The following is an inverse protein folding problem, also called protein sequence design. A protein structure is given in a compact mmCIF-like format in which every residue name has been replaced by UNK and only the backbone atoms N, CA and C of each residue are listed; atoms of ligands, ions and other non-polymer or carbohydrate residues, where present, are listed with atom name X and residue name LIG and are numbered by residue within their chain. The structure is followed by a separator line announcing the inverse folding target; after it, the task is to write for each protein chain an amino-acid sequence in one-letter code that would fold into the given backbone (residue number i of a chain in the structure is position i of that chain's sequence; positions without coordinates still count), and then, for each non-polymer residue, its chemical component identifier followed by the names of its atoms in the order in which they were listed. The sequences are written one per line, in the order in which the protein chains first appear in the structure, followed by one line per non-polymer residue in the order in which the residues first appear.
data_IF_556538478780
#
_entry.id   IF_556538478780
#
_cell.length_a   1.000
_cell.length_b   1.000
_cell.length_c   1.000
_cell.angle_alpha   90.00
_cell.angle_beta   90.00
_cell.angle_gamma   90.00
#
_symmetry.space_group_name_H-M   'P 1'
#
loop_
_entity.id
_entity.type
_entity.pdbx_description
1 polymer ?
#
# COMPACT_ATOMS: atom_id res chain seq x y z
N UNK A 1 -17.00 -2.09 -13.07
CA UNK A 1 -16.49 -3.37 -12.28
C UNK A 1 -16.39 -4.33 -11.39
N UNK A 2 -15.67 -5.20 -11.12
CA UNK A 2 -15.47 -6.06 -9.67
C UNK A 2 -15.02 -5.10 -8.57
N UNK A 3 -15.33 -5.34 -7.34
CA UNK A 3 -14.78 -4.99 -6.40
C UNK A 3 -15.19 -5.78 -5.23
N UNK A 4 -14.54 -5.78 -4.20
CA UNK A 4 -14.46 -6.43 -2.67
C UNK A 4 -14.87 -4.92 -1.54
N UNK A 5 -16.13 -5.38 -1.38
CA UNK A 5 -17.16 -4.37 -0.54
C UNK A 5 -17.24 -4.90 0.50
N UNK A 6 -17.06 -3.90 2.01
CA UNK A 6 -17.72 -4.22 2.96
C UNK A 6 -19.05 -3.20 2.96
N UNK A 7 -19.76 -4.38 2.92
CA UNK A 7 -21.31 -3.97 3.94
C UNK A 7 -21.59 -3.76 5.07
N UNK A 8 -21.07 -5.06 5.89
CA UNK A 8 -21.28 -4.57 7.79
C UNK A 8 -20.29 -5.41 8.10
N UNK A 9 -19.61 -5.49 9.67
CA UNK A 9 -19.46 -6.25 10.46
C UNK A 9 -19.53 -7.58 10.18
N UNK A 10 -18.32 -8.51 9.79
CA UNK A 10 -18.29 -9.28 9.42
C UNK A 10 -19.15 -10.08 8.01
N UNK A 11 -19.29 -8.88 7.19
CA UNK A 11 -19.62 -9.24 5.91
C UNK A 11 -19.10 -8.60 5.23
N UNK A 12 -18.47 -9.01 3.88
CA UNK A 12 -17.88 -8.58 2.63
C UNK A 12 -18.01 -9.25 1.54
N UNK A 13 -18.50 -8.03 0.53
CA UNK A 13 -19.31 -9.17 -0.93
C UNK A 13 -18.23 -8.56 -2.11
N UNK A 14 -18.13 -9.50 -2.84
CA UNK A 14 -17.71 -9.22 -4.42
C UNK A 14 -19.13 -8.42 -5.30
N UNK A 15 -19.05 -7.15 -5.38
CA UNK A 15 -19.89 -6.46 -6.05
C UNK A 15 -19.31 -5.93 -7.42
N UNK A 16 -20.32 -5.18 -8.19
CA UNK A 16 -20.29 -4.15 -9.67
C UNK A 16 -20.15 -2.74 -9.23
N UNK A 17 -19.03 -2.50 -8.98
CA UNK A 17 -19.22 -0.72 -8.88
C UNK A 17 -18.52 -0.39 -10.23
N UNK A 18 -18.78 1.45 -10.11
CA UNK A 18 -18.45 1.94 -11.41
C UNK A 18 -16.96 2.03 -11.48
N UNK A 19 -15.97 2.00 -12.78
CA UNK A 19 -14.77 1.61 -12.56
C UNK A 19 -14.49 3.17 -12.57
N UNK A 20 -13.09 3.72 -11.79
CA UNK A 20 -13.13 4.85 -12.05
C UNK A 20 -12.60 5.77 -12.68
N UNK A 21 -12.36 6.74 -12.76
CA UNK A 21 -11.95 7.66 -13.77
C UNK A 21 -10.98 8.74 -13.43
N UNK A 22 -10.35 9.45 -14.42
CA UNK A 22 -9.29 10.90 -13.75
C UNK A 22 -10.29 11.91 -13.41
N UNK A 23 -9.92 12.45 -11.81
CA UNK A 23 -10.61 13.73 -11.49
C UNK A 23 -9.84 14.84 -11.24
N UNK A 24 -8.80 14.63 -11.00
CA UNK A 24 -7.93 15.75 -11.38
C UNK A 24 -6.63 15.36 -12.58
N UNK A 25 -5.74 16.81 -13.17
CA UNK A 25 -4.42 16.42 -13.76
C UNK A 25 -3.30 15.65 -13.79
N UNK A 26 -3.53 15.19 -12.29
CA UNK A 26 -1.75 14.18 -11.97
C UNK A 26 -2.82 13.08 -11.16
N UNK A 27 -3.66 12.77 -11.58
CA UNK A 27 -4.33 11.62 -11.26
C UNK A 27 -4.07 10.54 -12.41
N UNK A 28 -3.90 8.39 -11.73
CA UNK A 28 -3.85 7.99 -12.61
C UNK A 28 -4.71 6.78 -12.42
N UNK A 29 -5.26 5.77 -13.51
CA UNK A 29 -5.86 5.10 -13.14
C UNK A 29 -5.11 3.62 -13.68
N UNK A 30 -5.04 2.59 -12.70
CA UNK A 30 -4.33 1.41 -12.57
C UNK A 30 -5.24 0.44 -12.48
N UNK A 31 -5.15 -0.69 -13.63
CA UNK A 31 -5.48 -1.99 -13.90
C UNK A 31 -4.97 -2.90 -12.69
N UNK A 32 -5.22 -3.23 -11.93
CA UNK A 32 -4.80 -4.00 -10.47
C UNK A 32 -4.37 -5.40 -10.99
N UNK A 33 -2.78 -5.68 -10.88
CA UNK A 33 -2.47 -7.10 -11.35
C UNK A 33 -2.48 -7.73 -9.92
N UNK A 34 -2.18 -7.04 -8.81
CA UNK A 34 -1.99 -8.05 -7.26
C UNK A 34 -2.43 -6.86 -6.93
N UNK A 35 -3.17 -7.72 -5.78
CA UNK A 35 -3.37 -6.78 -4.53
C UNK A 35 -3.37 -7.59 -3.24
N UNK A 36 -3.13 -7.51 -1.78
CA UNK A 36 -3.67 -8.48 -1.05
C UNK A 36 -4.67 -7.67 0.09
N UNK A 37 -4.56 -8.47 1.03
CA UNK A 37 -5.03 -7.98 2.63
C UNK A 37 -4.45 -7.92 3.65
N UNK A 38 -4.49 -6.46 3.93
CA UNK A 38 -3.49 -6.09 5.32
C UNK A 38 -4.55 -6.34 7.09
N UNK A 39 -3.57 -6.84 7.64
CA UNK A 39 -4.30 -6.63 9.23
C UNK A 39 -5.23 -5.58 9.30
N UNK A 40 -5.04 -4.52 8.92
CA UNK A 40 -5.73 -3.02 8.98
C UNK A 40 -7.20 -3.65 8.73
N UNK A 41 -7.58 -3.95 7.24
CA UNK A 41 -8.44 -4.24 6.87
C UNK A 41 -9.46 -4.84 7.38
N UNK A 42 -9.11 -5.84 8.29
CA UNK A 42 -9.93 -6.47 9.17
C UNK A 42 -10.73 -5.55 10.22
N UNK A 43 -10.22 -4.81 10.79
CA UNK A 43 -11.05 -3.74 11.57
C UNK A 43 -12.30 -3.26 11.34
N UNK A 44 -12.59 -2.80 10.21
CA UNK A 44 -13.40 -2.60 9.94
C UNK A 44 -14.77 -3.73 9.59
N UNK A 45 -14.07 -4.53 9.15
CA UNK A 45 -14.80 -6.23 9.30
C UNK A 45 -15.19 -6.63 10.80
N UNK A 46 -13.87 -6.54 11.79
CA UNK A 46 -14.77 -7.30 12.75
C UNK A 46 -15.69 -6.08 13.70
N UNK A 47 -15.14 -4.78 13.46
CA UNK A 47 -16.03 -4.06 14.44
C UNK A 47 -16.93 -2.57 13.96
N UNK A 48 -17.18 -2.87 12.38
CA UNK A 48 -17.24 -2.00 11.90
C UNK A 48 -19.16 -1.79 12.08
N UNK A 49 -19.54 -0.13 12.64
CA UNK A 49 -20.64 -0.25 12.59
C UNK A 49 -21.63 -0.21 11.23
N UNK A 50 -23.13 -0.54 10.98
CA UNK A 50 -23.31 -0.39 10.13
C UNK A 50 -23.80 1.25 9.31
N UNK A 51 -23.40 2.13 10.01
CA UNK A 51 -23.49 3.39 10.05
C UNK A 51 -22.47 4.36 8.86
N UNK A 52 -20.98 3.45 9.63
CA UNK A 52 -19.96 4.10 9.21
C UNK A 52 -20.15 2.72 7.99
N UNK A 53 -21.01 2.89 6.67
CA UNK A 53 -21.06 2.38 5.72
C UNK A 53 -19.80 2.80 4.96
N UNK A 54 -18.49 2.67 5.02
CA UNK A 54 -17.31 2.93 4.04
C UNK A 54 -18.26 2.25 3.11
N UNK A 55 -19.14 2.43 2.78
CA UNK A 55 -19.72 1.96 0.75
C UNK A 55 -18.75 2.06 -0.69
N UNK A 56 -17.40 0.81 0.25
CA UNK A 56 -15.99 1.37 -0.43
C UNK A 56 -15.67 0.37 -0.64
N UNK A 57 -14.69 -0.01 -1.92
CA UNK A 57 -13.67 -1.20 -2.12
C UNK A 57 -12.91 -1.22 -0.70
N UNK A 58 -12.69 -2.70 -0.49
CA UNK A 58 -11.67 -2.30 0.24
C UNK A 58 -10.09 -2.27 -0.01
N UNK A 59 -9.05 -2.03 0.78
CA UNK A 59 -7.53 -2.87 0.85
C UNK A 59 -6.57 -1.45 -0.05
N UNK A 60 -5.69 -1.50 0.14
CA UNK A 60 -4.74 -0.36 0.53
C UNK A 60 -3.51 -0.79 -0.28
N UNK A 61 -3.29 -2.08 -0.43
CA UNK A 61 -2.11 -2.81 -1.03
C UNK A 61 -2.10 -3.56 -2.23
N UNK A 62 -1.74 -2.61 -3.59
CA UNK A 62 -2.12 -2.83 -4.89
C UNK A 62 -0.47 -2.86 -6.01
N UNK A 63 -0.58 -3.77 -7.04
CA UNK A 63 0.20 -3.26 -8.17
C UNK A 63 -0.31 -3.50 -8.82
N UNK A 64 -0.05 -2.57 -10.31
CA UNK A 64 -0.19 -2.83 -11.61
C UNK A 64 -0.35 -2.41 -12.77
N UNK A 65 -0.78 -1.85 -13.91
CA UNK A 65 -0.85 -1.60 -14.92
C UNK A 65 -1.18 -0.03 -15.51
N UNK A 66 -0.54 0.88 -15.49
CA UNK A 66 -1.09 2.03 -15.54
C UNK A 66 -1.94 2.06 -16.91
N UNK A 67 -3.62 1.96 -16.70
CA UNK A 67 -4.72 2.30 -18.14
C UNK A 67 -4.57 3.82 -18.52
N UNK A 68 -4.86 4.64 -17.90
CA UNK A 68 -5.16 6.12 -17.81
C UNK A 68 -4.55 6.83 -17.24
N UNK A 69 -4.18 7.95 -17.52
CA UNK A 69 -3.23 8.97 -16.69
C UNK A 69 -3.76 10.76 -17.12
N UNK A 70 -3.76 11.30 -16.03
CA UNK A 70 -4.55 13.23 -16.36
C UNK A 70 -3.22 13.49 -17.08
N UNK A 71 -3.67 14.95 -17.22
CA UNK A 71 -2.32 15.73 -18.63
C UNK A 71 -1.18 15.89 -17.83
N UNK A 72 -0.98 16.44 -16.72
CA UNK A 72 0.17 16.99 -16.15
C UNK A 72 0.97 15.49 -15.34
N UNK A 73 0.33 13.86 -15.48
CA UNK A 73 1.17 13.39 -15.25
C UNK A 73 2.66 12.78 -16.10
N UNK A 74 3.95 13.01 -15.18
CA UNK A 74 4.47 12.55 -16.34
C UNK A 74 5.58 11.49 -15.84
N UNK A 75 5.35 10.67 -15.13
CA UNK A 75 6.30 10.14 -14.12
C UNK A 75 5.88 8.51 -15.04
N UNK A 76 5.17 8.67 -15.28
CA UNK A 76 3.84 7.20 -15.70
C UNK A 76 3.40 7.52 -16.99
N UNK A 77 3.12 6.27 -17.91
CA UNK A 77 2.04 6.74 -18.50
C UNK A 77 1.69 4.95 -19.19
N UNK A 78 0.80 5.29 -19.83
CA UNK A 78 -0.52 3.91 -20.21
C UNK A 78 0.43 2.88 -20.71
N UNK A 79 0.68 1.78 -19.90
CA UNK A 79 1.32 0.27 -20.33
C UNK A 79 2.53 0.50 -19.43
N UNK A 80 2.74 1.30 -18.42
CA UNK A 80 3.88 1.13 -17.30
C UNK A 80 3.12 -0.04 -16.34
N UNK A 81 4.32 -0.60 -15.39
CA UNK A 81 3.72 -1.28 -14.58
C UNK A 81 4.38 -1.02 -13.09
N UNK A 82 3.47 -0.65 -11.90
CA UNK A 82 3.94 0.18 -11.21
C UNK A 82 3.02 -0.85 -9.63
N UNK A 83 3.75 -0.05 -8.39
CA UNK A 83 3.09 -0.08 -7.28
C UNK A 83 2.56 0.77 -6.70
N UNK A 84 1.06 0.74 -6.05
CA UNK A 84 0.78 2.10 -5.03
C UNK A 84 0.65 1.97 -3.99
N UNK A 85 1.67 2.96 -3.09
CA UNK A 85 1.90 2.72 -1.74
C UNK A 85 0.33 2.73 -1.24
N UNK A 86 0.34 2.29 -0.14
CA UNK A 86 -0.41 2.30 0.63
C UNK A 86 -1.11 3.66 1.11
N UNK A 87 0.16 4.79 1.69
CA UNK A 87 -0.04 5.93 1.88
C UNK A 87 0.60 7.03 1.27
N UNK A 88 0.23 8.11 0.62
CA UNK A 88 1.71 9.10 0.05
C UNK A 88 1.24 10.60 0.28
N UNK A 89 1.98 11.46 -0.38
CA UNK A 89 1.20 12.46 0.45
C UNK A 89 0.99 13.67 -1.99
N UNK A 90 0.79 14.58 -1.28
CA UNK A 90 0.86 15.67 -2.60
C UNK A 90 2.12 16.17 -3.01
N UNK A 91 3.45 15.69 -2.60
CA UNK A 91 4.38 16.26 -2.89
C UNK A 91 5.00 17.86 -2.83
N UNK A 92 4.07 18.29 -2.75
CA UNK A 92 4.19 20.17 -2.44
C UNK A 92 4.14 20.76 -1.43
N UNK A 93 3.47 20.07 -0.52
CA UNK A 93 3.14 21.00 1.01
C UNK A 93 4.08 20.54 1.73
N UNK A 94 4.30 21.98 2.90
CA UNK A 94 5.34 21.98 3.58
C UNK A 94 5.43 20.25 4.33
N UNK A 95 4.64 20.15 4.70
CA UNK A 95 5.06 18.40 5.35
C UNK A 95 5.42 17.66 4.46
N UNK A 96 5.52 17.63 3.01
CA UNK A 96 6.27 16.39 1.96
C UNK A 96 7.41 17.15 1.37
N UNK A 97 7.48 18.49 1.70
CA UNK A 97 8.74 19.13 1.48
C UNK A 97 9.56 18.42 2.20
N UNK A 98 9.43 18.44 3.45
CA UNK A 98 10.35 17.91 4.62
C UNK A 98 10.10 16.60 5.05
N UNK A 99 9.71 16.00 3.76
CA UNK A 99 9.64 14.30 4.16
C UNK A 99 8.92 13.34 5.00
N UNK A 100 7.88 14.48 5.31
CA UNK A 100 6.82 13.67 5.87
C UNK A 100 5.65 13.79 5.45
N UNK A 101 5.33 12.68 4.52
CA UNK A 101 4.24 12.49 3.59
C UNK A 101 3.19 12.46 3.95
N UNK A 102 3.23 11.00 5.23
CA UNK A 102 2.48 10.75 6.19
C UNK A 102 1.72 11.66 6.74
N UNK A 103 2.43 13.16 7.00
CA UNK A 103 1.25 13.83 7.38
C UNK A 103 0.67 15.10 6.61
N UNK A 104 0.75 14.92 5.45
CA UNK A 104 0.52 15.75 4.16
C UNK A 104 -0.80 16.34 4.18
N UNK A 105 -0.65 17.73 4.43
CA UNK A 105 -1.74 18.98 4.57
C UNK A 105 -2.86 18.34 3.66
N UNK A 106 -2.52 17.85 1.99
CA UNK A 106 -3.14 17.81 1.18
C UNK A 106 -3.92 15.82 0.88
N UNK A 107 -3.73 15.21 1.84
CA UNK A 107 -4.28 13.90 2.12
C UNK A 107 -4.77 13.73 0.39
N UNK A 108 -5.11 12.25 -0.09
CA UNK A 108 -5.64 12.04 -0.97
C UNK A 108 -7.10 11.93 -0.18
N UNK A 109 -8.15 12.12 -0.59
CA UNK A 109 -9.53 12.38 0.05
C UNK A 109 -10.03 11.50 -1.40
N UNK A 110 -11.30 11.02 -1.35
CA UNK A 110 -11.20 9.75 0.11
C UNK A 110 -9.86 9.30 0.29
N UNK A 111 -9.50 9.05 1.38
CA UNK A 111 -8.12 8.53 2.12
C UNK A 111 -8.07 7.55 1.36
N UNK A 112 -7.12 6.33 1.61
CA UNK A 112 -6.99 5.16 0.85
C UNK A 112 -8.39 3.78 0.75
N UNK A 113 -8.76 3.94 2.26
CA UNK A 113 -10.04 3.66 2.72
C UNK A 113 -11.07 3.86 1.60
N UNK A 114 -11.40 4.11 1.23
CA UNK A 114 -12.52 4.66 0.16
C UNK A 114 -12.26 4.24 -1.44
N UNK A 115 -10.96 4.57 -1.53
CA UNK A 115 -10.91 4.10 -3.37
C UNK A 115 -10.31 2.53 -3.19
N UNK A 116 -10.68 1.58 -2.70
CA UNK A 116 -10.32 0.40 -2.44
C UNK A 116 -9.12 -0.48 -3.11
N UNK A 117 -8.03 -0.42 -2.91
CA UNK A 117 -6.96 -1.22 -3.59
C UNK A 117 -7.71 -2.74 -4.27
N UNK A 118 -8.84 -3.63 -3.19
CA UNK A 118 -9.06 -4.71 -3.72
C UNK A 118 -10.04 -4.44 -4.70
N UNK A 119 -9.99 -4.15 -5.91
CA UNK A 119 -10.56 -4.13 -7.27
C UNK A 119 -10.05 -4.06 -8.31
N UNK A 120 -10.86 -4.16 -9.38
CA UNK A 120 -9.75 -4.53 -10.93
C UNK A 120 -9.32 -3.17 -11.26
N UNK A 121 -10.03 -2.09 -10.85
CA UNK A 121 -9.41 -0.63 -11.29
C UNK A 121 -9.37 0.07 -10.07
N UNK A 122 -8.00 1.00 -10.38
CA UNK A 122 -7.91 2.01 -8.14
C UNK A 122 -7.58 3.19 -9.70
N UNK A 123 -7.99 4.21 -8.80
CA UNK A 123 -7.82 5.80 -8.95
C UNK A 123 -6.81 6.30 -7.92
N UNK A 124 -5.48 6.39 -8.42
CA UNK A 124 -4.32 6.64 -7.73
C UNK A 124 -3.93 8.37 -7.90
N UNK A 125 -4.29 9.42 -7.26
CA UNK A 125 -3.73 10.37 -6.87
C UNK A 125 -2.33 10.99 -6.44
N UNK A 126 -1.92 12.31 -7.05
CA UNK A 126 -0.69 12.93 -6.84
C UNK A 126 0.27 11.69 -7.50
N UNK A 127 -0.04 11.22 -8.40
CA UNK A 127 0.90 10.12 -9.10
C UNK A 127 2.67 10.19 -9.09
N UNK A 128 2.75 11.51 -9.40
CA UNK A 128 4.04 12.30 -10.11
C UNK A 128 5.08 12.19 -8.67
N UNK A 129 4.21 12.37 -7.38
CA UNK A 129 5.04 11.98 -6.38
C UNK A 129 5.00 10.85 -5.70
N UNK A 130 4.27 9.71 -5.47
CA UNK A 130 3.83 8.79 -4.72
C UNK A 130 4.05 7.22 -6.09
N UNK A 131 3.73 7.07 -7.18
CA UNK A 131 3.28 5.63 -7.49
C UNK A 131 5.21 5.48 -7.93
N UNK A 132 5.58 4.15 -7.56
CA UNK A 132 6.66 3.27 -7.76
C UNK A 132 6.59 2.59 -9.41
N UNK A 133 7.31 3.21 -10.08
CA UNK A 133 7.47 2.02 -11.46
C UNK A 133 8.35 1.16 -11.63
N UNK A 134 7.68 -0.04 -11.74
CA UNK A 134 8.60 -1.34 -11.63
C UNK A 134 9.16 -1.87 -13.06
N UNK A 135 10.21 -1.64 -13.31
CA UNK A 135 11.36 -2.10 -14.96
C UNK A 135 10.21 -3.10 -15.25
N UNK A 136 10.13 -3.30 -16.39
CA UNK A 136 9.48 -4.27 -17.44
C UNK A 136 8.19 -4.73 -17.16
N UNK A 137 7.38 -5.64 -17.32
CA UNK A 137 5.55 -6.00 -17.23
C UNK A 137 5.88 -7.24 -16.08
N UNK A 138 4.62 -7.50 -15.92
CA UNK A 138 4.44 -8.44 -14.26
C UNK A 138 4.64 -9.52 -15.00
N UNK A 139 5.23 -10.24 -16.46
CA UNK A 139 5.31 -11.51 -16.44
C UNK A 139 6.57 -11.69 -17.21
N UNK A 140 7.68 -10.76 -16.96
CA UNK A 140 9.02 -10.97 -16.88
C UNK A 140 9.36 -11.35 -15.14
N UNK A 141 8.14 -11.34 -14.20
CA UNK A 141 9.02 -11.59 -12.80
C UNK A 141 8.22 -12.99 -12.53
N UNK A 142 8.71 -13.89 -11.69
CA UNK A 142 8.17 -15.14 -11.17
C UNK A 142 7.05 -15.06 -9.78
N UNK A 143 6.30 -15.50 -10.13
CA UNK A 143 5.19 -14.94 -8.92
C UNK A 143 5.67 -14.96 -7.45
N UNK A 144 6.70 -15.62 -6.96
CA UNK A 144 7.33 -15.19 -5.94
C UNK A 144 7.82 -13.36 -5.82
N UNK A 145 8.54 -13.14 -7.03
CA UNK A 145 9.27 -11.97 -6.96
C UNK A 145 7.64 -10.99 -7.04
N UNK A 146 6.79 -11.13 -7.87
CA UNK A 146 5.51 -10.67 -7.32
C UNK A 146 5.10 -10.14 -6.39
N UNK A 147 4.90 -11.27 -5.80
CA UNK A 147 4.52 -11.27 -3.97
C UNK A 147 4.94 -10.20 -3.03
N UNK A 148 6.37 -10.39 -3.69
CA UNK A 148 7.88 -9.80 -2.73
C UNK A 148 8.13 -8.41 -3.33
N UNK A 149 7.65 -8.10 -4.56
CA UNK A 149 7.29 -6.29 -4.52
C UNK A 149 5.92 -6.20 -4.18
N UNK A 150 5.08 -6.73 -4.06
CA UNK A 150 3.27 -6.41 -3.34
C UNK A 150 3.56 -5.89 -2.11
N UNK A 151 4.73 -6.32 -1.46
CA UNK A 151 4.93 -6.34 0.21
C UNK A 151 5.79 -4.69 -0.15
N UNK A 152 5.98 -4.04 -0.89
CA UNK A 152 6.47 -2.61 -1.26
C UNK A 152 5.42 -1.36 -0.94
N UNK A 153 4.24 -2.28 -1.35
CA UNK A 153 3.13 -1.38 -1.43
C UNK A 153 2.85 -0.73 -0.36
N UNK A 154 2.96 -1.29 0.96
CA UNK A 154 2.88 -1.16 2.46
C UNK A 154 3.87 -1.48 3.37
N UNK A 155 3.72 -3.36 3.64
CA UNK A 155 4.46 -4.28 4.82
C UNK A 155 5.77 -3.70 4.72
N UNK A 156 6.62 -4.01 3.64
CA UNK A 156 8.04 -4.01 3.37
C UNK A 156 8.41 -2.43 3.93
N UNK A 157 7.29 -1.28 3.47
CA UNK A 157 7.92 0.01 3.63
C UNK A 157 7.73 0.29 5.34
N UNK A 158 6.32 0.15 5.56
CA UNK A 158 6.70 0.13 7.34
C UNK A 158 7.47 -0.28 7.77
N UNK A 159 7.77 -1.78 7.49
CA UNK A 159 8.85 -2.30 8.16
C UNK A 159 10.33 -1.79 8.45
N UNK A 160 10.69 -0.68 7.06
CA UNK A 160 11.65 -0.20 7.54
C UNK A 160 11.46 0.88 8.18
N UNK A 161 10.37 1.73 7.54
CA UNK A 161 10.33 3.18 8.41
C UNK A 161 10.30 2.73 9.87
N UNK A 162 9.95 1.60 10.36
CA UNK A 162 9.63 1.24 11.91
C UNK A 162 11.61 1.16 12.44
N UNK A 163 12.30 0.01 11.61
CA UNK A 163 13.65 -0.12 11.77
C UNK A 163 14.29 1.42 11.64
N UNK A 164 13.79 2.54 10.14
CA UNK A 164 14.58 3.49 10.34
C UNK A 164 14.18 4.49 11.62
N UNK A 165 13.02 4.84 12.23
CA UNK A 165 12.67 5.22 13.48
C UNK A 165 13.03 5.13 14.32
N UNK A 166 13.40 3.63 14.80
CA UNK A 166 14.05 3.14 15.76
C UNK A 166 15.79 3.65 15.80
N UNK A 167 15.91 4.32 14.45
CA UNK A 167 16.97 4.53 14.55
C UNK A 167 18.42 3.25 14.54
N UNK A 168 18.05 2.19 14.36
CA UNK A 168 18.98 1.07 13.83
C UNK A 168 20.00 1.46 13.39
N UNK A 169 22.03 1.10 14.05
CA UNK A 169 23.04 0.90 13.19
C UNK A 169 23.68 -0.27 13.09
N UNK A 170 24.56 -0.09 12.16
CA UNK A 170 25.07 -1.28 12.18
C UNK A 170 25.86 -1.66 13.26
N UNK A 171 25.89 -2.79 13.66
CA UNK A 171 26.18 -3.67 15.27
C UNK A 171 25.18 -4.00 15.99
N UNK A 172 24.16 -3.18 16.32
CA UNK A 172 22.86 -3.34 17.03
C UNK A 172 22.14 -4.86 17.40
N UNK A 173 21.69 -4.81 18.88
CA UNK A 173 20.89 -5.67 19.00
C UNK A 173 20.04 -5.66 19.06
N UNK A 174 18.89 -6.30 18.51
CA UNK A 174 17.50 -5.61 17.80
C UNK A 174 16.32 -6.67 18.25
N UNK A 175 15.38 -6.07 19.01
CA UNK A 175 14.32 -6.92 19.08
C UNK A 175 13.13 -7.16 18.46
N UNK A 176 12.41 -7.42 17.94
CA UNK A 176 11.37 -7.00 17.10
C UNK A 176 9.78 -7.74 17.73
N UNK A 177 8.79 -7.23 17.94
CA UNK A 177 7.84 -8.11 18.77
C UNK A 177 6.56 -8.40 17.69
N UNK A 178 6.23 -9.33 17.49
CA UNK A 178 5.27 -9.47 16.58
C UNK A 178 5.76 -10.39 14.87
N UNK A 179 5.60 -11.14 14.58
CA UNK A 179 5.93 -12.10 14.15
C UNK A 179 4.86 -12.15 12.57
N UNK A 180 4.08 -11.12 12.67
CA UNK A 180 3.22 -10.60 11.42
C UNK A 180 3.89 -10.38 10.51
N UNK A 181 3.04 -10.16 8.67
CA UNK A 181 3.95 -9.57 7.60
C UNK A 181 5.05 -8.22 8.01
N UNK A 182 4.30 -7.37 8.82
CA UNK A 182 5.03 -6.37 9.54
C UNK A 182 6.47 -6.30 9.82
N UNK A 183 6.18 -7.40 10.94
CA UNK A 183 7.38 -7.69 11.88
C UNK A 183 8.57 -8.48 11.23
N UNK A 184 8.02 -8.88 10.29
CA UNK A 184 9.07 -10.65 9.00
C UNK A 184 10.14 -9.58 8.40
N UNK A 185 9.25 -8.03 8.04
CA UNK A 185 9.73 -7.33 7.34
C UNK A 185 10.64 -6.42 8.21
N UNK A 186 10.38 -5.84 9.59
CA UNK A 186 11.27 -5.44 10.17
C UNK A 186 12.20 -5.69 10.23
N UNK A 187 12.35 -6.93 10.72
CA UNK A 187 13.73 -8.18 10.76
C UNK A 187 14.27 -8.17 9.51
N UNK A 188 13.80 -7.93 8.34
CA UNK A 188 14.70 -7.63 6.72
C UNK A 188 15.59 -6.52 6.80
N UNK A 189 14.54 -5.51 7.98
CA UNK A 189 14.90 -3.95 7.68
C UNK A 189 16.27 -3.66 8.54
N UNK A 190 15.92 -4.27 9.54
CA UNK A 190 17.01 -4.22 10.74
C UNK A 190 18.22 -4.67 10.21
N UNK A 191 18.37 -6.23 9.34
CA UNK A 191 19.28 -6.42 8.70
C UNK A 191 19.93 -5.90 7.48
N UNK A 192 18.94 -5.40 6.99
CA UNK A 192 19.49 -4.18 5.60
C UNK A 192 20.36 -2.96 6.74
N UNK A 193 20.11 -2.69 7.79
CA UNK A 193 20.33 -1.49 7.96
C UNK A 193 21.80 -1.53 9.12
N UNK A 194 22.05 -3.37 8.97
CA UNK A 194 23.48 -3.54 9.56
C UNK A 194 23.46 -4.36 11.20
N UNK A 195 21.86 -4.32 11.94
CA UNK A 195 21.79 -4.89 12.60
C UNK A 195 22.82 -6.16 13.08
N UNK A 196 23.11 -6.46 13.85
CA UNK A 196 24.51 -7.89 14.36
C UNK A 196 23.78 -8.91 15.03
N UNK A 197 22.79 -8.62 15.60
CA UNK A 197 21.81 -9.65 16.11
C UNK A 197 20.38 -9.13 16.25
N UNK A 198 19.12 -10.00 15.66
CA UNK A 198 17.93 -9.61 15.57
C UNK A 198 17.35 -10.88 16.36
N UNK A 199 16.15 -10.28 17.22
CA UNK A 199 15.55 -11.29 17.51
C UNK A 199 14.03 -10.95 17.19
N UNK A 200 13.50 -12.46 16.73
CA UNK A 200 11.94 -12.03 16.63
C UNK A 200 11.38 -12.85 17.93
N UNK A 201 10.32 -11.81 18.49
CA UNK A 201 9.52 -12.77 19.39
C UNK A 201 8.13 -12.41 18.92
N UNK A 202 7.76 -13.94 19.11
CA UNK A 202 5.91 -14.48 18.81
C UNK A 202 5.40 -14.91 19.97
N UNK A 203 4.06 -14.98 19.78
CA UNK A 203 3.27 -16.24 20.91
C UNK A 203 2.92 -16.78 20.15
N UNK A 204 3.17 -17.38 19.03
CA UNK A 204 2.38 -17.51 17.88
C UNK A 204 3.07 -19.52 17.76
N UNK A 205 3.01 -20.40 17.88
CA UNK A 205 4.10 -21.90 17.62
C UNK A 205 3.96 -22.53 16.54
N UNK A 206 3.13 -21.75 15.53
CA UNK A 206 3.22 -22.24 14.35
C UNK A 206 2.90 -21.42 13.49
N UNK A 207 4.12 -20.14 13.37
CA UNK A 207 5.16 -19.52 12.96
C UNK A 207 6.46 -19.42 13.01
#
# INVERSE_FOLDING_TARGET
MKAAVFEKAGQMVVDEVAKPTIQASDDVVIRVVRGCVCGSDLWSYKEGDEKEAYSVNSGHEAMGIVEEVGPDVTLVKPGDFVIAPFTHGCGHCAACLAGYDGTCENHPVPTNWSNGYQAQYIRFQYANWALIKVPGQPEDYSEGMLKSLLTLSDVMATGYHAARSANVQKGDKVVVIGDGAVGQCAVIAAKMRGASRIVLMSRHADR
#
